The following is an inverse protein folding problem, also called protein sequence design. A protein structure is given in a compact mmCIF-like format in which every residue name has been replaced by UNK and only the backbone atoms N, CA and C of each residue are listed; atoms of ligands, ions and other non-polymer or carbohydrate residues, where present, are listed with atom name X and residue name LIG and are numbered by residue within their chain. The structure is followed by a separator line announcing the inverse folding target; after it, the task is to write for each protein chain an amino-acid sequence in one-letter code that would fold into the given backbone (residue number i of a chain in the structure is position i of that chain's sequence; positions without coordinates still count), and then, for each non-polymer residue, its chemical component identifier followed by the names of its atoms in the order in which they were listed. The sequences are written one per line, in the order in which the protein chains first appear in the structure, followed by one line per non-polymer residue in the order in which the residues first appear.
data_IF_456929371457
#
_entry.id   IF_456929371457
#
_cell.length_a   1.000
_cell.length_b   1.000
_cell.length_c   1.000
_cell.angle_alpha   90.00
_cell.angle_beta   90.00
_cell.angle_gamma   90.00
#
_symmetry.space_group_name_H-M   'P 1'
#
loop_
_entity.id
_entity.type
_entity.pdbx_description
1 polymer ?
#
# COMPACT_ATOMS: atom_id res chain seq x y z
N UNK A 1 0.12 -13.26 17.36
CA UNK A 1 0.45 -13.59 15.35
C UNK A 1 0.96 -11.90 14.88
N UNK A 2 2.03 -11.37 14.79
CA UNK A 2 2.56 -10.74 14.11
C UNK A 2 2.52 -10.89 12.54
N UNK A 3 1.53 -10.27 11.76
CA UNK A 3 1.80 -10.30 10.23
C UNK A 3 2.97 -9.37 9.92
N UNK A 4 3.35 -10.30 9.33
CA UNK A 4 5.09 -9.60 8.45
C UNK A 4 4.47 -9.09 6.93
N UNK A 5 4.70 -7.74 7.17
CA UNK A 5 4.67 -7.32 5.49
C UNK A 5 6.07 -6.90 4.99
N UNK A 6 5.97 -7.35 3.60
CA UNK A 6 7.06 -6.85 2.93
C UNK A 6 6.89 -5.77 2.12
N UNK A 7 7.89 -4.66 1.95
CA UNK A 7 7.17 -3.40 1.06
C UNK A 7 8.47 -3.09 -0.30
N UNK A 8 7.84 -2.95 -1.15
CA UNK A 8 8.68 -2.54 -2.23
C UNK A 8 8.70 -1.53 -3.24
N UNK A 9 9.83 -0.70 -3.81
CA UNK A 9 9.13 0.59 -5.09
C UNK A 9 8.08 -0.49 -6.04
N UNK A 10 7.16 0.19 -6.13
CA UNK A 10 6.59 0.12 -7.16
C UNK A 10 6.47 1.32 -8.62
N UNK A 11 7.72 1.59 -8.05
CA UNK A 11 7.96 3.01 -9.15
C UNK A 11 8.46 4.39 -8.11
N UNK A 12 8.56 5.82 -9.20
CA UNK A 12 8.92 6.76 -8.14
C UNK A 12 7.87 7.20 -7.04
N UNK A 13 6.60 7.17 -7.24
CA UNK A 13 5.48 7.24 -6.73
C UNK A 13 4.34 5.87 -6.13
N UNK A 14 5.00 5.27 -5.98
CA UNK A 14 4.38 3.82 -5.58
C UNK A 14 5.00 3.24 -4.56
N UNK A 15 4.15 2.82 -3.62
CA UNK A 15 4.60 1.22 -3.13
C UNK A 15 3.98 0.08 -3.15
N UNK A 16 4.28 -1.07 -3.22
CA UNK A 16 3.77 -2.11 -3.12
C UNK A 16 3.91 -3.05 -1.71
N UNK A 17 2.89 -3.66 -1.07
CA UNK A 17 2.70 -3.98 -0.05
C UNK A 17 2.59 -5.48 -0.73
N UNK A 18 3.32 -6.77 0.03
CA UNK A 18 3.00 -8.08 0.12
C UNK A 18 2.87 -8.63 1.29
N UNK A 19 1.52 -9.48 1.19
CA UNK A 19 1.73 -10.32 2.85
C UNK A 19 2.27 -11.65 2.19
N UNK A 20 2.23 -12.26 3.16
CA UNK A 20 3.40 -13.57 3.42
C UNK A 20 2.87 -14.84 2.88
N UNK A 21 3.57 -15.66 2.35
CA UNK A 21 3.08 -17.08 1.89
C UNK A 21 2.93 -17.87 3.10
N UNK A 22 1.94 -18.36 3.69
CA UNK A 22 0.95 -19.24 2.54
C UNK A 22 -0.15 -18.15 2.40
N UNK A 23 -0.67 -18.02 1.69
CA UNK A 23 -2.08 -17.35 1.15
C UNK A 23 -3.13 -17.82 2.33
N UNK A 24 -3.97 -16.54 2.76
CA UNK A 24 -4.72 -17.01 3.51
C UNK A 24 -6.08 -16.34 2.91
N UNK A 25 -7.64 -16.94 3.38
CA UNK A 25 -8.88 -16.15 3.22
C UNK A 25 -9.15 -15.03 3.69
N UNK A 26 -8.43 -14.29 4.58
CA UNK A 26 -8.41 -13.60 5.13
C UNK A 26 -7.68 -12.01 4.43
N UNK A 27 -6.83 -12.28 3.71
CA UNK A 27 -6.08 -11.50 3.40
C UNK A 27 -6.79 -10.46 2.35
N UNK A 28 -7.92 -10.72 1.19
CA UNK A 28 -8.37 -9.84 0.63
C UNK A 28 -9.16 -8.87 1.73
N UNK A 29 -9.90 -9.50 3.01
CA UNK A 29 -10.31 -8.39 3.57
C UNK A 29 -9.53 -7.26 4.50
N UNK A 30 -8.38 -7.97 4.39
CA UNK A 30 -6.94 -7.28 5.30
C UNK A 30 -6.62 -6.37 4.23
N UNK A 31 -6.45 -6.60 3.13
CA UNK A 31 -5.66 -5.87 2.05
C UNK A 31 -6.99 -4.46 1.49
N UNK A 32 -8.17 -4.82 1.76
CA UNK A 32 -9.20 -3.67 1.50
C UNK A 32 -8.71 -2.41 2.45
N UNK A 33 -9.19 -3.27 3.71
CA UNK A 33 -8.91 -2.44 5.25
C UNK A 33 -7.42 -1.71 4.85
N UNK A 34 -6.66 -2.11 4.64
CA UNK A 34 -5.27 -1.26 4.74
C UNK A 34 -5.45 -0.37 3.52
N UNK A 35 -6.43 -0.55 2.32
CA UNK A 35 -6.54 0.45 1.11
C UNK A 35 -7.33 2.04 1.33
N UNK A 36 -8.14 1.43 1.93
CA UNK A 36 -8.90 2.33 2.58
C UNK A 36 -8.86 3.20 3.66
N UNK A 37 -7.37 2.71 4.61
CA UNK A 37 -6.49 3.02 5.61
C UNK A 37 -5.72 4.12 4.51
N UNK A 38 -4.65 3.73 3.94
CA UNK A 38 -3.71 4.53 2.95
C UNK A 38 -4.48 5.83 2.19
N UNK A 39 -5.75 5.48 1.89
CA UNK A 39 -6.99 6.42 1.62
C UNK A 39 -6.73 7.38 2.57
N UNK A 40 -7.25 7.24 3.61
CA UNK A 40 -7.64 8.66 4.93
C UNK A 40 -6.33 8.62 5.60
N UNK A 41 -4.85 8.25 4.71
CA UNK A 41 -3.87 8.79 5.03
C UNK A 41 -3.42 9.79 3.92
N UNK A 42 -4.20 10.10 2.88
CA UNK A 42 -3.31 10.42 1.56
C UNK A 42 -3.03 10.20 0.92
N UNK A 43 -3.01 8.92 0.41
CA UNK A 43 -3.25 8.48 -1.18
C UNK A 43 -3.54 8.59 -2.06
N UNK A 44 -3.21 9.02 -3.11
CA UNK A 44 -3.84 9.26 -4.28
C UNK A 44 -4.85 8.09 -4.66
N UNK A 45 -4.57 6.64 -4.65
CA UNK A 45 -4.93 5.53 -5.07
C UNK A 45 -4.50 4.30 -4.46
N UNK A 46 -5.37 3.27 -3.54
CA UNK A 46 -4.78 2.11 -3.05
C UNK A 46 -5.56 1.29 -4.01
N UNK A 47 -4.59 -0.01 -4.64
CA UNK A 47 -5.71 -0.89 -5.35
C UNK A 47 -4.92 -2.40 -4.82
N UNK A 48 -6.13 -2.54 -3.93
CA UNK A 48 -5.73 -4.15 -3.54
C UNK A 48 -5.89 -5.33 -4.51
N UNK A 49 -4.91 -6.50 -4.83
CA UNK A 49 -4.88 -7.39 -5.46
C UNK A 49 -4.59 -8.84 -4.47
N UNK A 50 -4.85 -10.06 -5.46
CA UNK A 50 -4.74 -11.32 -4.68
C UNK A 50 -4.42 -11.54 -3.41
N UNK A 51 -3.03 -10.89 -3.09
CA UNK A 51 -1.79 -10.65 -2.19
C UNK A 51 -0.90 -9.88 -1.70
N UNK A 52 -1.40 -8.89 -2.88
CA UNK A 52 -0.41 -7.47 -2.36
C UNK A 52 -1.72 -6.57 -2.41
N UNK A 53 -0.64 -4.89 -2.39
CA UNK A 53 -1.67 -3.89 -2.30
C UNK A 53 -0.60 -2.99 -2.59
N UNK A 54 -1.07 -2.30 -4.01
CA UNK A 54 -0.27 -1.27 -4.50
C UNK A 54 -0.78 0.38 -3.61
N UNK A 55 -0.03 1.05 -3.77
CA UNK A 55 -0.27 2.35 -2.77
C UNK A 55 0.30 3.48 -3.43
N UNK A 56 -0.53 4.24 -4.47
CA UNK A 56 0.35 5.20 -4.70
C UNK A 56 -0.26 7.11 -3.95
N UNK A 57 0.99 7.49 -4.33
CA UNK A 57 1.30 8.75 -3.42
C UNK A 57 1.35 10.15 -4.60
N UNK A 58 1.34 11.03 -3.81
CA UNK A 58 1.45 12.43 -4.71
C UNK A 58 2.96 12.78 -4.10
N UNK A 59 4.31 12.54 -5.04
CA UNK A 59 5.59 13.29 -4.23
C UNK A 59 4.98 14.58 -4.18
N UNK A 60 5.11 15.10 -2.59
CA UNK A 60 5.02 16.42 -2.20
C UNK A 60 6.07 17.20 -2.88
N UNK A 61 5.50 18.21 -3.59
CA UNK A 61 6.49 19.20 -4.63
C UNK A 61 7.05 19.91 -3.41
N UNK A 62 7.71 19.84 -3.00
CA UNK A 62 8.76 20.61 -2.13
C UNK A 62 9.17 21.67 -2.57
N UNK A 63 8.75 22.16 -3.43
CA UNK A 63 8.98 23.49 -3.54
C UNK A 63 8.81 24.55 -2.50
N UNK A 64 9.85 25.07 -2.04
CA UNK A 64 10.76 25.65 -1.39
C UNK A 64 11.72 26.75 -2.45
N UNK A 65 11.36 26.35 -3.12
CA UNK A 65 12.15 28.38 -3.86
C UNK A 65 11.75 29.03 -2.31
N UNK A 66 12.55 29.68 -1.11
CA UNK A 66 12.56 30.72 -1.01
C UNK A 66 14.08 31.18 -0.02
#
# INVERSE_FOLDING_TARGET
MALSLTVVSGGEKALIFYLPAPLRDDYPLILQALAQKALSLGAIEAVPAYHSLLVMFEKSRDGKAL
#
